data_IF_686409956808
#
_entry.id   IF_686409956808
#
_cell.length_a   1.000
_cell.length_b   1.000
_cell.length_c   1.000
_cell.angle_alpha   90.00
_cell.angle_beta   90.00
_cell.angle_gamma   90.00
#
_symmetry.space_group_name_H-M   'P 1'
#
loop_
_entity.id
_entity.type
_entity.pdbx_description
1 polymer ?
#
# COMPACT_ATOMS: atom_id res chain seq x y z
N UNK A 1 -2.36 10.64 2.21
CA UNK A 1 -1.61 9.44 1.50
C UNK A 1 -0.76 9.59 0.21
N UNK A 2 -0.03 9.57 -0.17
CA UNK A 2 0.80 9.58 -1.46
C UNK A 2 1.40 8.22 -2.63
N UNK A 3 0.67 8.73 -3.73
CA UNK A 3 0.72 7.97 -4.66
C UNK A 3 1.67 8.36 -6.08
N UNK A 4 2.00 7.53 -6.64
CA UNK A 4 3.34 7.89 -7.82
C UNK A 4 2.97 6.99 -9.07
N UNK A 5 3.06 7.51 -10.18
CA UNK A 5 3.16 6.23 -11.25
C UNK A 5 4.48 6.77 -12.21
N UNK A 6 5.34 5.99 -12.59
CA UNK A 6 6.33 6.31 -13.40
C UNK A 6 6.09 6.09 -15.03
N UNK A 7 5.20 7.12 -15.97
CA UNK A 7 5.08 6.87 -17.41
C UNK A 7 6.23 6.72 -18.28
N UNK A 8 6.14 5.59 -19.11
CA UNK A 8 7.48 5.64 -19.95
C UNK A 8 6.58 5.85 -21.33
N UNK A 9 7.33 6.90 -22.41
CA UNK A 9 6.83 6.78 -23.81
C UNK A 9 6.38 5.57 -24.52
N UNK A 10 5.27 5.20 -25.16
CA UNK A 10 4.93 4.13 -25.40
C UNK A 10 4.36 3.06 -24.33
N UNK A 11 4.88 2.87 -23.54
CA UNK A 11 4.18 1.67 -23.07
C UNK A 11 3.32 2.27 -21.96
N UNK A 12 3.61 3.15 -21.77
CA UNK A 12 2.52 3.73 -20.58
C UNK A 12 3.16 3.65 -19.08
N UNK A 13 2.07 3.01 -18.50
CA UNK A 13 2.84 2.57 -16.65
C UNK A 13 3.67 2.10 -16.52
N UNK A 14 5.01 1.99 -16.13
CA UNK A 14 6.29 1.25 -15.80
C UNK A 14 6.55 1.01 -13.99
N UNK A 15 5.81 1.83 -13.29
CA UNK A 15 5.67 1.47 -12.08
C UNK A 15 4.56 2.22 -11.46
N UNK A 16 4.27 1.64 -10.77
CA UNK A 16 3.07 2.04 -9.54
C UNK A 16 3.36 2.03 -8.06
N UNK A 17 3.38 2.75 -7.13
CA UNK A 17 4.26 3.26 -6.21
C UNK A 17 2.86 3.74 -5.03
N UNK A 18 2.96 3.49 -3.90
CA UNK A 18 2.42 4.24 -2.79
C UNK A 18 2.61 3.90 -1.20
N UNK A 19 2.49 5.32 -0.60
CA UNK A 19 2.73 5.03 0.68
C UNK A 19 1.26 4.19 1.17
N UNK A 20 1.94 3.22 2.37
CA UNK A 20 0.76 2.45 2.94
C UNK A 20 0.05 3.28 4.17
N UNK A 21 -1.15 3.07 4.44
CA UNK A 21 -1.53 3.78 5.66
C UNK A 21 -0.89 3.22 7.06
N UNK A 22 -0.30 4.23 7.91
CA UNK A 22 0.26 3.68 9.03
C UNK A 22 -0.88 3.90 10.71
N UNK A 23 -1.65 4.62 10.21
CA UNK A 23 -2.94 4.69 10.92
C UNK A 23 -4.10 3.54 11.64
N UNK A 24 -3.52 2.48 12.45
CA UNK A 24 -4.74 1.86 12.75
C UNK A 24 -6.33 1.56 12.51
N UNK A 25 -6.37 2.77 13.30
CA UNK A 25 -7.95 3.32 13.27
C UNK A 25 -8.57 3.11 11.56
N UNK A 26 -7.71 4.07 11.03
CA UNK A 26 -8.34 4.27 9.85
C UNK A 26 -8.05 3.10 8.83
N UNK A 27 -6.82 2.52 8.72
CA UNK A 27 -7.17 0.96 8.11
C UNK A 27 -8.05 0.16 8.44
N UNK A 28 -7.97 -0.43 9.76
CA UNK A 28 -9.38 -1.23 10.77
C UNK A 28 -10.84 -1.18 10.09
N UNK A 29 -11.20 0.50 9.96
CA UNK A 29 -12.01 0.90 9.41
C UNK A 29 -12.36 0.70 7.52
N UNK A 30 -11.53 0.28 6.83
CA UNK A 30 -11.07 0.58 5.82
C UNK A 30 -11.02 -1.59 5.03
N UNK A 31 -11.32 -2.60 6.69
CA UNK A 31 -10.93 -3.37 6.05
C UNK A 31 -12.03 -4.20 5.51
N UNK A 32 -12.27 -5.27 4.58
CA UNK A 32 -13.16 -6.38 4.38
C UNK A 32 -13.33 -7.20 5.56
N UNK A 33 -14.64 -7.71 5.87
CA UNK A 33 -15.24 -8.44 7.17
C UNK A 33 -14.61 -9.54 6.86
N UNK A 34 -14.45 -10.33 5.48
CA UNK A 34 -13.94 -11.38 5.35
C UNK A 34 -12.66 -11.76 5.07
N UNK A 35 -11.66 -10.87 5.38
CA UNK A 35 -10.72 -11.14 5.46
C UNK A 35 -9.41 -11.31 6.78
N UNK A 36 -9.45 -12.38 7.13
CA UNK A 36 -8.10 -12.33 8.17
C UNK A 36 -7.09 -12.14 7.86
N UNK A 37 -7.16 -10.21 8.24
CA UNK A 37 -5.78 -9.96 7.69
C UNK A 37 -5.79 -9.44 9.14
N UNK A 38 -6.12 -9.56 10.55
CA UNK A 38 -5.45 -9.64 11.51
C UNK A 38 -4.13 -8.98 11.61
N UNK A 39 -3.08 -10.03 11.01
CA UNK A 39 -1.82 -9.62 11.36
C UNK A 39 -1.10 -8.33 10.50
N UNK A 40 -2.00 -8.15 9.68
CA UNK A 40 -1.23 -7.11 9.34
C UNK A 40 -1.47 -5.65 9.94
N UNK A 41 -2.96 -5.37 10.58
CA UNK A 41 -2.94 -4.17 11.64
C UNK A 41 -2.17 -4.14 12.14
N UNK A 42 -1.71 -5.52 12.72
CA UNK A 42 -1.05 -5.98 14.04
C UNK A 42 0.66 -5.17 13.69
N UNK A 43 0.74 -4.90 12.37
CA UNK A 43 1.87 -4.06 11.51
C UNK A 43 2.18 -3.04 12.36
N UNK A 44 1.27 -2.39 12.15
CA UNK A 44 0.83 -0.89 12.56
C UNK A 44 0.29 -0.70 13.90
N UNK A 45 0.03 -1.65 14.32
CA UNK A 45 0.03 -1.80 16.08
C UNK A 45 0.88 -1.54 16.65
N UNK A 46 2.60 -2.71 16.53
CA UNK A 46 3.57 -2.91 16.78
C UNK A 46 4.92 -2.60 16.09
N UNK A 47 4.55 -2.27 15.16
CA UNK A 47 5.89 -1.51 14.07
C UNK A 47 5.39 -0.36 13.15
N UNK A 48 4.91 0.60 14.00
CA UNK A 48 4.54 1.71 13.31
C UNK A 48 5.29 2.60 12.38
N UNK A 49 6.32 2.23 11.76
CA UNK A 49 6.75 3.29 10.78
C UNK A 49 6.11 3.78 9.49
N UNK A 50 6.17 4.39 9.06
CA UNK A 50 6.16 4.89 7.68
C UNK A 50 6.10 3.87 6.45
N UNK A 51 5.78 3.15 5.88
CA UNK A 51 6.12 1.98 4.85
C UNK A 51 5.87 2.42 3.73
N UNK A 52 6.60 2.43 2.30
CA UNK A 52 6.26 2.62 0.96
C UNK A 52 6.16 1.08 -0.13
N UNK A 53 5.56 1.42 -0.57
CA UNK A 53 6.32 0.18 -1.85
C UNK A 53 5.31 0.41 -3.49
N UNK A 54 6.25 -0.38 -4.11
CA UNK A 54 6.06 -0.05 -5.65
C UNK A 54 5.87 -1.50 -6.35
N UNK A 55 5.09 -1.62 -7.33
CA UNK A 55 5.08 -3.08 -8.27
C UNK A 55 5.68 -1.71 -9.44
N UNK A 56 6.68 -3.00 -10.09
CA UNK A 56 6.55 -3.09 -11.62
C UNK A 56 6.63 -4.25 -12.18
N UNK A 57 5.82 -4.16 -13.59
CA UNK A 57 5.56 -5.08 -14.73
C UNK A 57 6.75 -5.42 -15.32
N UNK A 58 7.14 -6.59 -15.45
CA UNK A 58 7.91 -7.10 -16.12
C UNK A 58 7.24 -8.06 -17.12
N UNK A 59 6.57 -7.52 -18.01
CA UNK A 59 5.94 -8.76 -19.02
C UNK A 59 7.17 -9.28 -20.18
#
# INVERSE_FOLDING_TARGET
MAAMDLLAPQVGELFGGSLREDNYEKLKGKMPPTGDLSWYLDLRRYGNVPTGGYGMGFE
#
